data_IF_317203653143
#
_entry.id   IF_317203653143
#
_cell.length_a   1.000
_cell.length_b   1.000
_cell.length_c   1.000
_cell.angle_alpha   90.00
_cell.angle_beta   90.00
_cell.angle_gamma   90.00
#
_symmetry.space_group_name_H-M   'P 1'
#
loop_
_entity.id
_entity.type
_entity.pdbx_description
1 polymer ?
#
# COMPACT_ATOMS: atom_id res chain seq x y z
N UNK A 1 6.65 -8.97 4.54
CA UNK A 1 6.21 -8.52 5.49
C UNK A 1 5.87 -9.67 6.70
N UNK A 2 5.73 -9.09 7.78
CA UNK A 2 5.24 -10.33 9.11
C UNK A 2 3.75 -10.26 9.31
N UNK A 3 3.42 -11.37 9.53
CA UNK A 3 1.92 -11.83 10.23
C UNK A 3 2.24 -12.14 11.36
N UNK A 4 1.16 -11.96 12.77
CA UNK A 4 1.13 -12.46 13.62
C UNK A 4 0.00 -13.93 13.92
N UNK A 5 0.62 -15.09 14.06
CA UNK A 5 -0.80 -16.20 14.03
C UNK A 5 -1.10 -16.11 15.89
N UNK A 6 -2.16 -15.72 15.94
CA UNK A 6 -2.82 -15.84 17.74
C UNK A 6 -3.07 -16.94 17.65
N UNK A 7 -3.42 -18.29 17.21
CA UNK A 7 -3.48 -19.76 17.82
C UNK A 7 -2.18 -19.99 18.29
N UNK A 8 -0.87 -20.33 17.18
CA UNK A 8 0.00 -20.27 17.37
C UNK A 8 1.56 -19.34 17.99
N UNK A 9 0.60 -18.11 18.57
CA UNK A 9 1.40 -16.98 18.75
C UNK A 9 2.94 -17.00 18.70
N UNK A 10 2.80 -16.70 17.54
CA UNK A 10 4.54 -16.46 16.58
C UNK A 10 4.06 -15.76 15.42
N UNK A 11 5.23 -15.03 15.10
CA UNK A 11 5.78 -13.93 13.96
C UNK A 11 5.91 -15.24 12.99
N UNK A 12 5.24 -15.10 11.55
CA UNK A 12 5.25 -15.62 10.68
C UNK A 12 6.15 -14.40 9.49
N UNK A 13 7.19 -15.07 8.72
CA UNK A 13 7.07 -14.05 7.72
C UNK A 13 6.91 -14.48 6.27
N UNK A 14 6.13 -13.60 5.76
CA UNK A 14 5.36 -14.49 4.55
C UNK A 14 6.42 -13.90 3.49
N UNK A 15 5.59 -14.66 2.55
CA UNK A 15 6.21 -15.06 1.17
C UNK A 15 5.18 -14.13 0.36
N UNK A 16 5.54 -13.03 -0.07
CA UNK A 16 4.44 -12.50 -0.92
C UNK A 16 4.91 -12.30 -2.43
N UNK A 17 4.04 -12.62 -2.96
CA UNK A 17 4.28 -12.43 -4.60
C UNK A 17 4.18 -11.09 -5.35
N UNK A 18 3.98 -10.85 -6.67
CA UNK A 18 3.62 -9.71 -7.01
C UNK A 18 4.33 -8.68 -7.19
N UNK A 19 3.52 -7.12 -7.12
CA UNK A 19 4.77 -6.39 -6.72
C UNK A 19 3.91 -5.50 -5.58
N UNK A 20 5.44 -5.66 -4.63
CA UNK A 20 4.89 -4.91 -3.19
C UNK A 20 5.25 -3.54 -3.54
N UNK A 21 4.68 -2.41 -2.14
CA UNK A 21 4.95 -1.31 -1.97
C UNK A 21 6.62 -1.35 -2.05
N UNK A 22 7.41 -0.56 -2.39
CA UNK A 22 8.81 -0.17 -1.72
C UNK A 22 9.15 0.47 -0.68
N UNK A 23 9.95 0.14 0.32
CA UNK A 23 9.91 0.33 1.52
C UNK A 23 9.79 1.85 1.94
N UNK A 24 9.19 2.34 2.62
CA UNK A 24 7.90 3.46 3.29
C UNK A 24 7.55 3.46 4.18
N UNK A 25 7.66 5.00 5.35
CA UNK A 25 6.85 5.00 6.68
C UNK A 25 5.53 6.04 6.16
N UNK A 26 4.63 6.20 7.30
CA UNK A 26 3.77 7.11 7.51
C UNK A 26 2.52 6.79 6.35
N UNK A 27 2.73 5.56 5.84
CA UNK A 27 1.53 4.88 5.10
C UNK A 27 0.08 4.87 5.58
N UNK A 28 -0.71 5.71 4.54
CA UNK A 28 -2.17 5.13 5.10
C UNK A 28 -3.01 3.56 4.37
N UNK A 29 -3.43 2.97 5.84
CA UNK A 29 -3.52 1.62 5.53
C UNK A 29 -5.11 1.21 5.71
N UNK A 30 -5.95 0.50 5.03
CA UNK A 30 -7.22 -0.10 5.38
C UNK A 30 -7.88 -1.27 5.16
N UNK A 31 -8.01 -2.22 5.68
CA UNK A 31 -9.09 -3.99 5.36
C UNK A 31 -10.06 -3.12 4.95
N UNK A 32 -10.19 -3.62 3.65
CA UNK A 32 -12.21 -3.25 3.15
C UNK A 32 -12.59 -4.79 3.46
N UNK A 33 -13.83 -5.42 4.26
CA UNK A 33 -14.62 -6.03 4.25
C UNK A 33 -14.86 -6.67 3.51
N UNK A 34 -15.83 -6.00 2.28
CA UNK A 34 -16.64 -6.47 1.37
C UNK A 34 -15.57 -6.82 0.13
N UNK A 35 -14.36 -6.27 -0.11
CA UNK A 35 -13.78 -6.55 -1.13
C UNK A 35 -12.48 -7.86 -0.58
N UNK A 36 -12.80 -8.18 0.69
CA UNK A 36 -11.10 -9.29 1.33
C UNK A 36 -10.18 -8.51 1.12
N UNK A 37 -10.01 -7.20 1.13
CA UNK A 37 -8.40 -6.92 0.69
C UNK A 37 -7.80 -5.69 1.26
N UNK A 38 -6.45 -5.41 1.82
CA UNK A 38 -6.04 -4.29 2.32
C UNK A 38 -5.62 -3.49 1.33
N UNK A 39 -5.89 -2.16 1.61
CA UNK A 39 -5.48 -1.32 1.02
C UNK A 39 -4.13 0.00 1.62
N UNK A 40 -3.15 0.22 0.80
CA UNK A 40 -2.31 1.01 1.20
C UNK A 40 -2.09 2.14 0.52
N UNK A 41 -1.65 3.53 0.73
CA UNK A 41 -1.75 4.19 -0.04
C UNK A 41 -0.51 5.32 0.65
N UNK A 42 0.55 5.69 -0.62
CA UNK A 42 1.55 6.84 -0.50
C UNK A 42 2.32 6.90 1.00
N UNK A 43 2.39 7.75 1.46
CA UNK A 43 4.02 7.89 2.36
C UNK A 43 5.04 7.88 2.00
N UNK A 44 5.74 8.19 2.54
CA UNK A 44 7.41 8.44 2.09
C UNK A 44 8.43 7.33 3.17
N UNK A 45 9.99 7.93 2.19
CA UNK A 45 11.08 7.22 2.07
C UNK A 45 12.74 7.93 2.49
N UNK A 46 13.00 8.18 3.93
CA UNK A 46 13.83 9.15 4.07
C UNK A 46 14.93 8.82 3.55
N UNK A 47 15.51 7.21 3.19
CA UNK A 47 16.57 6.80 2.59
C UNK A 47 17.08 6.74 1.42
N UNK A 48 15.70 6.92 0.39
CA UNK A 48 15.89 6.80 -1.28
C UNK A 48 16.60 8.00 -2.08
N UNK A 49 17.18 7.63 -2.33
CA UNK A 49 17.90 8.50 -3.33
C UNK A 49 16.98 9.40 -4.41
N UNK A 50 16.77 10.42 -4.36
CA UNK A 50 16.11 11.58 -5.57
C UNK A 50 17.66 12.64 -5.59
N UNK A 51 17.35 12.68 -6.83
CA UNK A 51 17.91 13.44 -7.85
C UNK A 51 16.91 14.83 -8.04
N UNK A 52 17.20 15.92 -7.87
CA UNK A 52 16.65 17.41 -7.77
C UNK A 52 17.65 18.06 -9.33
N UNK A 53 17.52 17.37 -10.38
CA UNK A 53 17.82 17.62 -11.80
C UNK A 53 17.64 19.51 -12.01
N UNK A 54 16.88 20.04 -11.62
CA UNK A 54 17.06 21.40 -11.64
C UNK A 54 18.36 22.27 -10.75
N UNK A 55 18.59 21.25 -9.99
CA UNK A 55 19.64 22.07 -8.96
C UNK A 55 20.99 21.38 -9.14
N UNK A 56 21.20 20.10 -9.94
CA UNK A 56 21.78 19.03 -9.73
C UNK A 56 22.41 18.70 -8.49
N UNK A 57 21.31 18.50 -7.93
CA UNK A 57 21.58 17.96 -6.44
C UNK A 57 21.10 16.67 -6.22
N UNK A 58 21.51 15.93 -5.14
CA UNK A 58 21.30 14.72 -4.73
C UNK A 58 20.94 14.75 -2.79
N UNK A 59 19.89 14.28 -2.62
CA UNK A 59 19.37 14.24 -1.18
C UNK A 59 18.75 12.88 -0.89
N UNK A 60 18.89 12.64 0.24
CA UNK A 60 17.72 11.72 0.81
C UNK A 60 16.13 11.33 1.53
N UNK A 61 14.98 12.04 0.64
CA UNK A 61 13.69 11.70 0.55
C UNK A 61 12.94 11.39 -0.47
N UNK A 62 12.03 10.42 -0.50
CA UNK A 62 11.00 10.44 -1.85
C UNK A 62 9.55 10.23 -0.96
N UNK A 63 8.39 11.12 -1.53
CA UNK A 63 7.04 11.33 -1.10
C UNK A 63 6.48 9.82 -2.14
N UNK A 64 5.54 9.27 -2.01
CA UNK A 64 4.92 8.22 -3.09
C UNK A 64 3.59 9.03 -3.22
N UNK A 65 2.94 8.54 -4.21
CA UNK A 65 1.49 8.78 -4.47
C UNK A 65 0.58 7.41 -5.33
N UNK A 66 1.32 6.12 -4.98
CA UNK A 66 0.72 5.12 -5.19
C UNK A 66 -0.14 4.43 -4.89
N UNK A 67 -0.79 3.69 -5.26
CA UNK A 67 -1.62 2.94 -4.17
C UNK A 67 -1.70 0.71 -4.85
N UNK A 68 -1.27 0.33 -3.61
CA UNK A 68 -1.61 -0.97 -3.53
C UNK A 68 -2.46 -1.58 -2.47
N UNK A 69 -2.98 -2.60 -3.76
CA UNK A 69 -3.97 -3.30 -3.16
C UNK A 69 -3.55 -5.01 -2.26
N UNK A 70 -3.58 -5.17 -0.97
CA UNK A 70 -2.83 -6.46 -0.51
C UNK A 70 -4.23 -7.50 -1.55
N UNK A 71 -3.73 -8.66 -1.72
CA UNK A 71 -5.00 -9.57 -1.46
C UNK A 71 -4.22 -10.94 -0.80
N UNK A 72 -4.68 -11.34 0.47
CA UNK A 72 -4.75 -12.46 1.57
C UNK A 72 -5.09 -13.72 0.60
N UNK A 73 -4.40 -14.65 1.03
CA UNK A 73 -4.55 -16.25 0.86
C UNK A 73 -5.93 -16.45 0.28
N UNK A 74 -6.51 -17.28 -0.30
CA UNK A 74 -7.43 -18.20 0.01
C UNK A 74 -7.77 -19.10 1.06
N UNK A 75 -8.74 -18.46 1.83
CA UNK A 75 -8.80 -19.68 3.24
C UNK A 75 -9.16 -21.13 3.22
N UNK A 76 -10.19 -21.25 2.09
CA UNK A 76 -10.07 -22.81 1.94
C UNK A 76 -8.74 -23.61 1.33
N UNK A 77 -7.47 -22.46 0.92
CA UNK A 77 -6.38 -23.51 1.21
C UNK A 77 -5.54 -23.83 2.20
N UNK A 78 -5.23 -25.50 1.47
CA UNK A 78 -4.51 -26.12 2.41
C UNK A 78 -3.49 -25.30 3.34
N UNK A 79 -2.78 -25.76 4.27
CA UNK A 79 -1.74 -24.83 4.76
C UNK A 79 -0.41 -25.28 3.75
N UNK A 80 0.35 -24.14 3.64
CA UNK A 80 1.77 -23.82 3.16
C UNK A 80 3.23 -24.95 3.01
N UNK A 81 2.78 -25.91 3.98
CA UNK A 81 3.52 -27.14 4.62
C UNK A 81 3.85 -28.12 3.31
N UNK A 82 3.60 -28.31 2.62
CA UNK A 82 3.37 -29.20 1.44
C UNK A 82 4.66 -29.47 0.93
N UNK A 83 5.23 -30.78 0.71
CA UNK A 83 6.57 -30.92 0.03
C UNK A 83 6.57 -30.71 -1.60
N UNK A 84 7.69 -29.71 -2.17
CA UNK A 84 8.42 -28.98 -3.49
C UNK A 84 7.72 -30.30 -3.95
N UNK A 85 8.09 -31.40 -4.26
CA UNK A 85 7.54 -32.58 -5.42
C UNK A 85 6.26 -32.29 -5.91
N UNK A 86 5.18 -31.59 -6.52
CA UNK A 86 3.99 -31.94 -6.81
C UNK A 86 3.90 -31.14 -8.24
N UNK A 87 3.10 -31.04 -9.11
CA UNK A 87 3.03 -30.53 -10.44
C UNK A 87 2.64 -29.19 -10.25
N UNK A 88 2.26 -28.78 -8.83
CA UNK A 88 1.84 -27.50 -8.71
C UNK A 88 2.29 -26.29 -9.08
N UNK A 89 3.04 -25.91 -9.56
CA UNK A 89 3.93 -24.47 -9.60
C UNK A 89 2.73 -23.95 -10.36
N UNK A 90 1.64 -23.83 -11.20
CA UNK A 90 0.70 -22.94 -11.79
C UNK A 90 -0.36 -22.95 -10.00
N UNK A 91 -0.03 -23.75 -9.45
CA UNK A 91 -1.57 -23.53 -8.68
C UNK A 91 -1.02 -22.69 -7.83
N UNK A 92 0.22 -22.75 -6.88
CA UNK A 92 0.72 -22.14 -5.92
C UNK A 92 0.80 -20.38 -6.22
N UNK A 93 0.65 -20.12 -7.49
CA UNK A 93 1.08 -18.63 -7.66
C UNK A 93 -1.00 -18.73 -7.90
N UNK A 94 -1.64 -18.84 -7.83
CA UNK A 94 -2.81 -18.80 -7.77
C UNK A 94 -3.24 -18.53 -5.76
N UNK A 95 -2.72 -18.77 -5.37
CA UNK A 95 -2.86 -19.08 -3.61
C UNK A 95 -1.92 -18.37 -2.78
N UNK A 96 -0.99 -17.97 -3.22
CA UNK A 96 -0.32 -17.31 -2.48
C UNK A 96 -0.53 -16.01 -2.40
N UNK A 97 -0.39 -14.76 -0.81
CA UNK A 97 -0.36 -13.47 -0.77
C UNK A 97 0.04 -13.06 -1.63
N UNK A 98 -0.65 -12.13 -2.01
CA UNK A 98 0.24 -11.05 -3.37
C UNK A 98 -0.33 -9.48 -3.36
N UNK A 99 0.68 -8.42 -3.87
CA UNK A 99 0.65 -7.49 -4.17
C UNK A 99 0.25 -6.99 -5.40
N UNK A 100 -0.78 -6.21 -5.24
CA UNK A 100 -1.16 -5.92 -6.84
C UNK A 100 -0.92 -3.95 -6.94
N UNK A 101 -0.18 -3.46 -7.76
CA UNK A 101 0.14 -1.68 -7.79
C UNK A 101 -1.81 -1.70 -8.51
N UNK A 102 -2.30 -0.53 -7.72
CA UNK A 102 -3.55 -0.23 -8.56
C UNK A 102 -3.57 0.87 -9.01
N UNK A 103 -3.60 1.33 -10.56
CA UNK A 103 -3.64 1.78 -11.51
C UNK A 103 -4.97 2.77 -11.37
N UNK A 104 -4.59 4.11 -11.16
CA UNK A 104 -5.97 4.95 -11.39
C UNK A 104 -5.40 6.13 -11.97
N UNK A 105 -6.68 6.84 -12.65
CA UNK A 105 -6.64 7.83 -13.37
C UNK A 105 -6.99 9.31 -12.27
N UNK A 106 -6.04 10.49 -12.22
CA UNK A 106 -6.74 11.14 -11.52
C UNK A 106 -5.82 11.05 -10.29
N UNK A 107 -5.21 10.83 -9.18
CA UNK A 107 -5.05 10.18 -7.94
C UNK A 107 -4.31 11.62 -6.97
N UNK A 108 -4.93 11.21 -5.90
CA UNK A 108 -4.61 12.56 -4.56
C UNK A 108 -3.26 12.63 -5.05
N UNK A 109 -2.42 13.82 -4.55
CA UNK A 109 -1.18 13.93 -4.61
C UNK A 109 -0.72 13.30 -3.30
N UNK A 110 0.45 12.81 -3.31
CA UNK A 110 1.13 12.05 -2.81
C UNK A 110 1.82 13.45 -0.93
N UNK A 111 1.18 12.15 0.38
CA UNK A 111 1.14 12.59 1.33
C UNK A 111 1.67 11.60 2.59
N UNK A 112 2.02 12.53 3.43
CA UNK A 112 1.93 11.13 4.62
C UNK A 112 0.78 11.58 5.53
N UNK A 113 0.94 10.36 6.33
CA UNK A 113 -0.08 10.58 7.61
C UNK A 113 -1.57 10.47 7.36
N UNK A 114 -2.08 10.30 6.02
CA UNK A 114 -3.62 10.32 5.92
C UNK A 114 -4.28 9.20 6.45
N UNK A 115 -5.24 9.50 6.25
CA UNK A 115 -6.36 8.24 6.60
C UNK A 115 -6.95 7.26 5.47
N UNK A 116 -7.14 5.84 5.14
CA UNK A 116 -7.53 5.52 4.84
C UNK A 116 -8.92 4.93 5.35
N UNK A 117 -10.45 4.82 5.36
CA UNK A 117 -11.10 4.38 6.12
C UNK A 117 -12.32 3.74 5.34
N UNK A 118 -12.87 2.77 5.27
CA UNK A 118 -13.65 1.81 4.83
C UNK A 118 -14.67 1.44 5.04
N UNK A 119 -15.81 1.59 4.74
CA UNK A 119 -17.16 1.75 5.08
C UNK A 119 -17.61 0.16 5.35
N UNK A 120 -17.90 -0.43 6.39
CA UNK A 120 -18.34 -1.49 6.23
C UNK A 120 -19.34 -2.03 5.85
N UNK A 121 -20.59 -1.14 5.36
CA UNK A 121 -21.65 -1.20 5.44
C UNK A 121 -21.76 -1.18 3.68
N UNK A 122 -21.25 -0.02 3.03
CA UNK A 122 -21.37 0.15 1.94
C UNK A 122 -20.14 -0.76 1.00
N UNK A 123 -19.10 -1.13 1.53
CA UNK A 123 -18.12 -1.36 1.19
C UNK A 123 -16.96 -0.27 0.39
N UNK A 124 -17.12 0.89 0.67
CA UNK A 124 -16.06 2.37 -0.35
C UNK A 124 -15.38 2.36 0.99
N UNK A 125 -14.02 2.85 -0.01
CA UNK A 125 -13.21 3.28 1.04
C UNK A 125 -12.81 4.66 0.12
N UNK A 126 -12.51 5.46 1.18
CA UNK A 126 -12.16 6.83 1.53
C UNK A 126 -10.73 7.17 2.05
N UNK A 127 -9.96 8.15 1.32
CA UNK A 127 -9.04 8.92 1.66
C UNK A 127 -9.10 10.18 2.47
N UNK A 128 -9.12 10.55 3.72
CA UNK A 128 -9.04 11.89 4.54
C UNK A 128 -7.63 12.50 4.63
N UNK A 129 -7.63 13.33 4.17
CA UNK A 129 -6.18 14.60 4.81
C UNK A 129 -4.77 14.11 4.40
N UNK A 130 -4.32 14.29 5.59
CA UNK A 130 -2.62 14.03 5.72
C UNK A 130 -1.91 15.06 5.46
N UNK A 131 -0.80 15.23 4.87
CA UNK A 131 -0.05 16.45 4.64
C UNK A 131 1.65 16.01 3.86
N UNK A 132 1.92 17.11 3.31
CA UNK A 132 3.43 17.34 3.10
C UNK A 132 4.48 18.46 3.52
N UNK A 133 5.65 17.87 3.83
CA UNK A 133 6.63 18.87 4.50
C UNK A 133 8.03 18.85 3.52
N UNK A 134 8.68 19.66 3.74
CA UNK A 134 9.97 19.87 3.17
C UNK A 134 11.17 19.54 4.03
N UNK A 135 11.16 18.98 4.84
CA UNK A 135 12.24 18.74 6.19
C UNK A 135 13.27 18.00 5.15
N UNK A 136 13.03 17.14 4.18
CA UNK A 136 14.08 15.95 3.98
C UNK A 136 14.55 16.63 2.41
N UNK A 137 14.01 17.94 2.26
CA UNK A 137 14.45 18.34 0.61
C UNK A 137 15.11 19.84 0.46
N UNK A 138 16.33 19.55 0.14
CA UNK A 138 17.49 20.56 0.09
C UNK A 138 16.85 21.52 -1.15
N UNK A 139 16.06 22.07 -1.40
CA UNK A 139 15.80 23.25 -2.50
C UNK A 139 14.93 24.55 -1.31
N UNK A 140 14.48 23.91 -0.37
CA UNK A 140 13.86 25.12 0.54
C UNK A 140 14.88 25.33 1.68
N UNK A 141 15.12 26.57 1.85
CA UNK A 141 15.52 27.01 2.85
C UNK A 141 14.93 27.12 4.45
N UNK A 142 13.84 27.45 4.02
CA UNK A 142 12.28 27.23 4.89
C UNK A 142 11.53 25.82 5.14
N UNK A 143 11.42 25.39 6.50
CA UNK A 143 10.06 24.64 6.85
C UNK A 143 9.13 24.69 5.96
N UNK A 144 8.38 24.25 5.42
CA UNK A 144 6.98 24.18 4.75
C UNK A 144 6.21 22.96 5.03
N UNK A 145 5.48 23.25 5.83
CA UNK A 145 4.03 21.63 5.66
C UNK A 145 2.90 22.47 5.38
N UNK A 146 2.44 21.39 4.37
CA UNK A 146 1.28 21.40 3.85
C UNK A 146 0.07 20.77 4.23
N UNK A 147 -0.65 20.85 4.53
CA UNK A 147 -2.07 20.11 5.36
C UNK A 147 -2.97 19.75 3.97
N UNK A 148 -3.73 18.39 3.80
CA UNK A 148 -4.74 18.88 2.70
C UNK A 148 -6.01 18.67 3.90
N UNK A 149 -7.03 18.59 2.99
CA UNK A 149 -8.58 18.79 4.05
C UNK A 149 -9.72 18.41 2.99
N UNK A 150 -9.05 17.88 1.85
CA UNK A 150 -9.82 16.72 0.81
C UNK A 150 -10.08 15.51 1.10
N UNK A 151 -10.92 14.96 0.47
CA UNK A 151 -11.67 13.28 0.53
C UNK A 151 -12.00 13.19 -0.73
N UNK A 152 -11.15 11.84 -0.37
CA UNK A 152 -11.34 11.29 -1.88
C UNK A 152 -11.81 9.39 -1.90
N UNK A 153 -12.62 9.42 -2.74
CA UNK A 153 -12.99 8.03 -2.92
C UNK A 153 -12.39 7.11 -3.51
N UNK A 154 -11.75 5.75 -2.86
CA UNK A 154 -10.92 5.09 -3.97
C UNK A 154 -12.04 3.77 -4.43
N UNK A 155 -12.06 3.77 -6.12
CA UNK A 155 -12.50 2.88 -6.55
C UNK A 155 -11.74 2.03 -7.90
N UNK A 156 -12.19 1.12 -7.61
CA UNK A 156 -11.21 -0.27 -8.20
C UNK A 156 -11.87 -1.44 -9.20
N UNK A 157 -11.45 -1.56 -10.20
CA UNK A 157 -12.31 -2.34 -11.35
C UNK A 157 -12.09 -3.90 -10.69
N UNK A 158 -12.97 -4.29 -9.75
CA UNK A 158 -13.07 -5.67 -9.12
C UNK A 158 -14.19 -5.58 -9.02
N UNK A 159 -15.37 -6.98 -8.71
CA UNK A 159 -16.17 -6.67 -7.75
C UNK A 159 -16.59 -6.52 -6.99
N UNK A 160 -17.80 -5.19 -6.37
CA UNK A 160 -17.82 -4.52 -5.47
C UNK A 160 -16.88 -3.41 -5.40
N UNK A 161 -16.21 -3.36 -6.16
CA UNK A 161 -15.01 -1.91 -6.27
C UNK A 161 -15.63 -0.68 -6.92
N UNK A 162 -17.09 -0.70 -7.16
CA UNK A 162 -17.69 0.82 -7.50
C UNK A 162 -16.74 1.27 -8.89
N UNK A 163 -15.97 0.75 -9.72
CA UNK A 163 -16.07 1.42 -11.09
C UNK A 163 -17.10 1.19 -12.04
N UNK A 164 -17.25 2.29 -12.54
CA UNK A 164 -18.31 2.02 -13.49
C UNK A 164 -17.76 1.72 -14.94
#
# INVERSE_FOLDING_TARGET
MWSWDIQAEKWRRERLAGNPPCPRTEIACTYNETLDKVFVFSGYNPCLPTFFIAKRQRFNYSYFADTFMYQPPNPESPPHSAPLASPALQDRDRQAPKWKEVLTRGFPTYRCQAELLSDPVTGKTFLIGGFTNTDGVPSRTDFFSRSFSDVWQLRVEEPGGFFL
#
